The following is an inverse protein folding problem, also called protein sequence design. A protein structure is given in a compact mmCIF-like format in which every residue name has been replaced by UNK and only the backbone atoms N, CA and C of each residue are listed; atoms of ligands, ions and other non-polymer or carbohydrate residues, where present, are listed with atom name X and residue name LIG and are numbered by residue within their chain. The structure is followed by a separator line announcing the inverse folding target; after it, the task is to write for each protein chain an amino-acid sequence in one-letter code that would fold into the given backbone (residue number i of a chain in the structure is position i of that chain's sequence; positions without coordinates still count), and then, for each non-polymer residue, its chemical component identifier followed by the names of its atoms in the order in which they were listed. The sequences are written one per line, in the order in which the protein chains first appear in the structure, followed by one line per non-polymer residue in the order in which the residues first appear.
data_IF_574484525355
#
_entry.id   IF_574484525355
#
_cell.length_a   1.000
_cell.length_b   1.000
_cell.length_c   1.000
_cell.angle_alpha   90.00
_cell.angle_beta   90.00
_cell.angle_gamma   90.00
#
_symmetry.space_group_name_H-M   'P 1'
#
loop_
_entity.id
_entity.type
_entity.pdbx_description
1 polymer ?
#
# COMPACT_ATOMS: atom_id res chain seq x y z
N UNK A 1 -20.88 -16.21 -5.72
CA UNK A 1 -19.54 -15.96 -4.21
C UNK A 1 -19.61 -14.85 -4.19
N UNK A 2 -20.71 -14.60 -2.73
CA UNK A 2 -20.29 -13.12 -2.24
C UNK A 2 -18.84 -12.52 -1.68
N UNK A 3 -18.55 -11.43 -1.84
CA UNK A 3 -17.35 -10.87 -1.61
C UNK A 3 -17.79 -10.42 -0.53
N UNK A 4 -17.11 -10.61 0.72
CA UNK A 4 -17.77 -9.83 2.20
C UNK A 4 -16.36 -9.44 2.38
N UNK A 5 -16.60 -8.03 2.55
CA UNK A 5 -15.13 -6.55 2.70
C UNK A 5 -15.47 -6.54 4.45
N UNK A 6 -14.35 -6.25 5.41
CA UNK A 6 -14.44 -6.29 6.81
C UNK A 6 -12.73 -5.51 7.15
N UNK A 7 -13.43 -4.98 8.03
CA UNK A 7 -11.97 -4.28 9.06
C UNK A 7 -11.22 -5.52 9.40
N UNK A 8 -10.02 -6.04 10.07
CA UNK A 8 -9.57 -6.93 10.29
C UNK A 8 -8.78 -6.37 11.80
N UNK A 9 -8.57 -7.29 12.33
CA UNK A 9 -8.47 -6.75 14.12
C UNK A 9 -7.09 -7.91 14.54
N UNK A 10 -6.97 -7.93 15.64
CA UNK A 10 -5.71 -8.52 16.29
C UNK A 10 -6.16 -10.28 16.06
N UNK A 11 -7.17 -10.93 16.04
CA UNK A 11 -7.68 -12.08 15.75
C UNK A 11 -7.20 -12.71 14.19
N UNK A 12 -6.93 -11.18 13.26
CA UNK A 12 -6.69 -11.69 11.90
C UNK A 12 -5.27 -11.73 11.50
N UNK A 13 -4.69 -11.66 12.42
CA UNK A 13 -3.00 -11.40 12.80
C UNK A 13 -2.30 -12.53 11.37
N UNK A 14 -2.19 -13.76 11.70
CA UNK A 14 -1.49 -14.51 11.20
C UNK A 14 -2.21 -14.86 9.85
N UNK A 15 -3.46 -14.64 9.74
CA UNK A 15 -3.87 -14.68 8.48
C UNK A 15 -4.04 -13.90 7.74
N UNK A 16 -3.59 -12.85 8.06
CA UNK A 16 -3.17 -11.58 7.12
C UNK A 16 -2.00 -11.49 6.59
N UNK A 17 -0.93 -11.91 7.70
CA UNK A 17 0.49 -12.37 7.44
C UNK A 17 0.50 -12.96 6.35
N UNK A 18 -0.43 -14.61 6.46
CA UNK A 18 0.11 -15.55 5.33
C UNK A 18 -0.45 -14.82 3.76
N UNK A 19 -1.77 -13.93 3.60
CA UNK A 19 -2.48 -13.54 2.67
C UNK A 19 -1.98 -12.25 1.69
N UNK A 20 -1.33 -11.66 2.78
CA UNK A 20 -0.15 -10.47 2.44
C UNK A 20 0.90 -10.67 1.71
N UNK A 21 2.03 -11.69 2.80
CA UNK A 21 2.80 -12.59 1.86
C UNK A 21 2.91 -12.85 0.44
N UNK A 22 1.55 -14.34 0.54
CA UNK A 22 1.60 -14.31 -0.64
C UNK A 22 0.99 -13.45 -1.93
N UNK A 23 0.20 -12.29 -1.58
CA UNK A 23 -0.07 -11.58 -2.62
C UNK A 23 0.89 -10.34 -3.20
N UNK A 24 2.02 -9.79 -2.38
CA UNK A 24 2.48 -9.29 -2.68
C UNK A 24 3.83 -9.53 -3.16
N UNK A 25 3.95 -10.67 -3.33
CA UNK A 25 5.49 -11.21 -4.48
C UNK A 25 5.82 -10.91 -5.66
N UNK A 26 4.42 -10.17 -6.55
CA UNK A 26 4.77 -9.65 -7.24
C UNK A 26 4.28 -7.92 -7.91
N UNK A 27 3.86 -7.35 -6.55
CA UNK A 27 3.90 -6.17 -6.25
C UNK A 27 4.85 -5.63 -7.09
N UNK A 28 4.96 -4.38 -7.99
CA UNK A 28 5.88 -4.26 -8.52
C UNK A 28 6.79 -3.12 -7.75
N UNK A 29 6.92 -2.38 -6.63
CA UNK A 29 7.33 -1.28 -6.03
C UNK A 29 8.55 -2.30 -5.13
N UNK A 30 7.65 -3.64 -4.53
CA UNK A 30 8.32 -4.44 -3.64
C UNK A 30 9.13 -5.13 -4.64
N UNK A 31 8.69 -5.98 -5.80
CA UNK A 31 10.04 -6.60 -6.90
C UNK A 31 10.75 -5.12 -7.10
N UNK A 32 10.55 -4.58 -7.12
CA UNK A 32 11.84 -3.75 -7.51
C UNK A 32 12.79 -3.64 -6.43
N UNK A 33 12.32 -2.99 -5.28
CA UNK A 33 13.17 -2.87 -3.85
C UNK A 33 13.90 -3.80 -3.61
N UNK A 34 13.76 -5.33 -3.70
CA UNK A 34 13.87 -6.16 -3.82
C UNK A 34 15.08 -7.00 -4.50
N UNK A 35 14.81 -6.64 -6.05
CA UNK A 35 15.67 -7.09 -6.70
C UNK A 35 17.43 -7.44 -6.69
N UNK A 36 17.41 -8.74 -6.79
CA UNK A 36 18.83 -9.45 -6.38
C UNK A 36 18.87 -9.86 -4.95
N UNK A 37 17.65 -9.72 -4.04
CA UNK A 37 17.03 -10.38 -2.82
C UNK A 37 16.43 -11.43 -2.29
N UNK A 38 16.34 -12.55 -1.63
CA UNK A 38 15.65 -13.76 -1.65
C UNK A 38 14.08 -13.35 -1.04
N UNK A 39 12.76 -13.11 -2.09
CA UNK A 39 11.57 -12.73 -1.36
C UNK A 39 11.45 -12.93 -0.11
N UNK A 40 11.78 -14.41 -0.01
CA UNK A 40 11.29 -15.33 1.46
C UNK A 40 11.82 -14.60 2.47
N UNK A 41 13.20 -14.26 2.25
CA UNK A 41 13.94 -13.55 3.91
C UNK A 41 12.86 -12.21 3.67
N UNK A 42 12.69 -11.26 2.70
CA UNK A 42 12.13 -10.36 2.97
C UNK A 42 10.69 -10.32 3.65
N UNK A 43 9.76 -11.18 3.39
CA UNK A 43 8.72 -11.42 3.69
C UNK A 43 8.25 -12.04 4.87
N UNK A 44 9.67 -13.25 5.55
CA UNK A 44 9.35 -13.69 6.94
C UNK A 44 9.81 -12.68 7.72
N UNK A 45 10.57 -11.37 7.51
CA UNK A 45 11.18 -10.55 8.35
C UNK A 45 10.55 -9.31 8.10
N UNK A 46 9.99 -8.79 7.37
CA UNK A 46 9.40 -7.73 6.96
C UNK A 46 7.50 -7.99 7.19
N UNK A 47 7.31 -8.85 6.78
CA UNK A 47 5.81 -8.92 6.82
C UNK A 47 4.94 -8.61 8.07
N UNK A 48 5.58 -9.35 8.63
CA UNK A 48 4.52 -9.60 10.19
C UNK A 48 4.88 -7.79 10.93
N UNK A 49 6.06 -7.59 10.49
CA UNK A 49 6.25 -6.31 11.33
C UNK A 49 5.49 -5.25 10.35
N UNK A 50 5.16 -4.81 9.18
CA UNK A 50 4.47 -4.29 8.37
C UNK A 50 3.11 -4.54 9.18
N UNK A 51 2.55 -5.49 9.28
CA UNK A 51 0.95 -6.20 9.55
C UNK A 51 0.71 -5.60 11.20
N UNK A 52 1.66 -5.65 11.83
CA UNK A 52 1.92 -5.73 13.67
C UNK A 52 1.40 -4.30 13.99
N UNK A 53 2.49 -3.55 12.89
CA UNK A 53 2.47 -1.89 13.06
C UNK A 53 0.87 -1.26 12.56
N UNK A 54 0.27 -2.25 11.41
CA UNK A 54 -1.04 -1.40 10.66
C UNK A 54 -1.81 -1.88 11.69
N UNK A 55 -1.82 -2.70 11.88
CA UNK A 55 -3.09 -3.49 13.44
C UNK A 55 -3.20 -2.29 14.83
N UNK A 56 -1.82 -2.11 14.67
CA UNK A 56 -1.54 -0.85 16.05
C UNK A 56 -1.79 0.63 15.63
N UNK A 57 -1.60 0.75 14.56
CA UNK A 57 -1.87 2.19 14.28
C UNK A 57 -2.74 2.38 12.63
N UNK A 58 -2.85 2.09 12.01
CA UNK A 58 -3.96 1.96 11.09
C UNK A 58 -4.84 1.09 10.89
N UNK A 59 -5.53 1.03 9.58
CA UNK A 59 -6.55 0.06 9.25
C UNK A 59 -6.52 -0.62 7.93
N UNK A 60 -6.22 -2.32 8.49
CA UNK A 60 -6.52 -3.23 7.48
C UNK A 60 -7.81 -3.63 7.49
N UNK A 61 -7.59 -3.20 5.68
CA UNK A 61 -9.24 -3.93 5.42
C UNK A 61 -8.70 -5.08 4.35
N UNK A 62 -9.99 -6.11 4.74
CA UNK A 62 -9.60 -7.48 4.00
C UNK A 62 -10.77 -7.85 2.98
N UNK A 63 -10.55 -8.48 2.18
CA UNK A 63 -12.27 -9.30 1.26
C UNK A 63 -11.90 -10.43 1.21
N UNK A 64 -12.62 -10.86 0.67
CA UNK A 64 -12.96 -12.43 0.23
C UNK A 64 -14.42 -13.20 0.60
N UNK A 65 -14.02 -14.34 0.91
CA UNK A 65 -14.79 -15.32 1.03
C UNK A 65 -15.46 -15.59 2.48
N UNK A 66 -16.19 -16.49 3.19
CA UNK A 66 -15.83 -16.97 4.72
C UNK A 66 -14.94 -17.63 5.18
N UNK A 67 -14.24 -18.14 4.13
CA UNK A 67 -12.87 -18.91 4.58
C UNK A 67 -11.63 -18.43 4.59
N UNK A 68 -11.22 -17.69 3.69
CA UNK A 68 -10.20 -17.35 2.92
C UNK A 68 -10.27 -15.35 2.47
N UNK A 69 -8.95 -14.97 3.16
CA UNK A 69 -8.43 -13.47 2.74
C UNK A 69 -8.24 -13.46 1.32
N UNK A 70 -8.47 -13.16 0.13
CA UNK A 70 -8.47 -12.84 -1.07
C UNK A 70 -7.49 -11.48 -1.67
N UNK A 71 -8.07 -10.31 -0.81
CA UNK A 71 -7.09 -9.11 -0.81
C UNK A 71 -7.09 -8.32 0.48
N UNK A 72 -6.26 -7.51 0.39
CA UNK A 72 -5.78 -6.90 1.59
C UNK A 72 -5.40 -5.58 1.45
N UNK A 73 -5.36 -4.27 1.99
CA UNK A 73 -5.11 -3.83 1.84
C UNK A 73 -5.26 -2.55 3.57
N UNK A 74 -4.36 -1.74 3.48
CA UNK A 74 -3.62 -0.73 4.45
C UNK A 74 -4.14 0.92 4.10
N UNK A 75 -5.25 1.23 4.88
CA UNK A 75 -5.54 2.68 5.05
C UNK A 75 -4.90 3.34 6.49
N UNK A 76 -4.18 4.72 6.07
CA UNK A 76 -4.24 5.49 7.13
C UNK A 76 -4.49 6.84 7.05
N UNK A 77 -5.28 7.09 8.63
CA UNK A 77 -5.28 8.47 8.57
C UNK A 77 -4.49 9.39 8.27
N UNK A 78 -4.35 10.48 7.80
CA UNK A 78 -3.37 11.63 7.61
C UNK A 78 -4.08 12.90 7.81
N UNK A 79 -3.69 13.13 8.86
CA UNK A 79 -3.36 14.30 9.73
C UNK A 79 -2.17 15.27 10.07
N UNK A 80 -1.13 14.78 9.54
CA UNK A 80 0.37 15.29 9.45
C UNK A 80 0.78 14.66 8.31
N UNK A 81 1.66 15.70 8.08
CA UNK A 81 3.03 14.40 7.07
C UNK A 81 4.38 14.45 7.94
N UNK A 82 4.29 14.34 9.11
CA UNK A 82 5.37 13.86 9.89
C UNK A 82 5.61 12.75 9.79
N UNK A 83 4.77 11.77 10.04
CA UNK A 83 4.64 10.49 9.84
C UNK A 83 6.09 10.04 8.43
N UNK A 84 5.62 10.76 7.37
CA UNK A 84 6.39 10.32 6.07
C UNK A 84 7.75 11.00 6.26
N UNK A 85 8.17 12.16 6.67
CA UNK A 85 9.08 12.86 7.28
C UNK A 85 10.02 11.61 7.99
N UNK A 86 9.57 11.19 9.26
CA UNK A 86 10.00 10.32 10.20
C UNK A 86 10.56 9.02 9.61
N UNK A 87 9.50 8.13 8.84
CA UNK A 87 10.06 7.19 7.91
C UNK A 87 11.26 7.39 7.10
N UNK A 88 11.04 8.66 6.07
CA UNK A 88 12.21 8.71 5.46
C UNK A 88 13.45 8.84 5.96
N UNK A 89 13.65 9.87 7.03
CA UNK A 89 14.94 10.01 7.60
C UNK A 89 15.29 8.54 8.13
N UNK A 90 14.34 7.31 8.56
CA UNK A 90 15.13 6.49 9.47
C UNK A 90 15.56 5.59 8.29
N UNK A 91 14.48 5.83 7.07
CA UNK A 91 15.33 4.84 5.88
C UNK A 91 16.62 5.28 5.52
N UNK A 92 16.29 6.32 5.34
CA UNK A 92 18.32 6.97 4.54
C UNK A 92 18.93 6.72 6.24
N UNK A 93 18.97 6.98 7.34
CA UNK A 93 19.89 6.58 7.81
C UNK A 93 20.08 5.13 8.16
N UNK A 94 19.08 4.01 8.00
CA UNK A 94 19.80 2.52 7.38
C UNK A 94 20.04 2.52 6.17
N UNK A 95 20.26 3.10 5.63
CA UNK A 95 20.79 3.07 4.08
C UNK A 95 22.59 3.64 4.36
N UNK A 96 22.31 4.76 4.65
CA UNK A 96 23.38 5.62 5.27
C UNK A 96 24.59 4.25 6.23
N UNK A 97 24.04 3.40 6.86
CA UNK A 97 24.71 2.26 7.91
C UNK A 97 24.99 1.35 6.97
N UNK A 98 24.40 0.78 6.36
CA UNK A 98 24.69 -0.48 5.44
C UNK A 98 24.58 0.02 4.09
N UNK A 99 25.47 0.66 3.62
CA UNK A 99 25.77 1.63 2.05
C UNK A 99 25.26 0.29 0.91
N UNK A 100 26.24 -0.55 0.76
CA UNK A 100 26.26 -2.12 0.36
C UNK A 100 25.02 -2.95 0.16
N UNK A 101 24.40 -2.85 1.02
CA UNK A 101 22.77 -3.18 0.91
C UNK A 101 21.80 -2.47 -0.62
N UNK A 102 21.55 -2.73 -1.30
CA UNK A 102 20.60 -2.09 -2.29
C UNK A 102 18.98 -2.01 -2.12
N UNK A 103 18.65 -3.14 -1.18
CA UNK A 103 17.39 -3.41 -1.08
C UNK A 103 16.47 -1.78 -0.08
N UNK A 104 18.56 -1.44 0.98
CA UNK A 104 17.55 -0.42 1.84
C UNK A 104 17.89 0.70 1.16
N UNK A 105 18.85 1.08 0.18
CA UNK A 105 18.84 2.14 -0.21
C UNK A 105 17.74 2.58 -1.23
N UNK A 106 17.16 1.33 -1.83
CA UNK A 106 15.90 1.69 -2.88
C UNK A 106 14.93 1.94 -2.17
N UNK A 107 14.42 0.92 -0.91
CA UNK A 107 13.50 1.59 0.39
C UNK A 107 13.79 2.81 0.61
N UNK A 108 15.04 3.35 1.01
CA UNK A 108 15.48 5.14 1.64
C UNK A 108 14.77 5.94 0.30
N UNK A 109 15.19 5.53 -1.14
CA UNK A 109 14.31 6.39 -2.14
C UNK A 109 13.09 6.22 -2.54
N UNK A 110 12.48 5.11 -2.12
CA UNK A 110 11.13 5.65 -2.15
C UNK A 110 10.68 6.18 -0.97
N UNK A 111 11.10 5.83 -0.15
CA UNK A 111 9.93 6.49 1.31
C UNK A 111 10.64 7.91 0.89
N UNK A 112 11.67 8.53 0.52
CA UNK A 112 12.64 9.59 0.67
C UNK A 112 11.55 10.26 -0.97
N UNK A 113 11.44 9.99 -1.83
CA UNK A 113 10.08 10.61 -2.78
C UNK A 113 8.66 10.38 -2.08
N UNK A 114 8.23 9.45 -1.39
CA UNK A 114 6.68 9.44 -1.26
C UNK A 114 6.89 10.53 0.30
N UNK A 115 7.37 10.99 0.72
CA UNK A 115 7.61 11.99 2.00
C UNK A 115 7.44 13.48 1.50
N UNK A 116 8.59 13.47 0.20
CA UNK A 116 8.94 14.65 -0.38
C UNK A 116 7.55 14.98 -1.61
N UNK A 117 6.72 14.22 -1.84
CA UNK A 117 5.73 13.86 -2.96
C UNK A 117 4.26 14.08 -2.32
N UNK A 118 4.28 13.43 -1.20
CA UNK A 118 2.69 13.59 -0.15
C UNK A 118 2.67 14.97 -0.04
N UNK A 119 1.01 14.90 -0.62
CA UNK A 119 0.16 15.92 -0.45
C UNK A 119 0.11 16.60 1.61
N UNK A 120 0.33 18.27 1.23
CA UNK A 120 0.48 18.71 2.13
C UNK A 120 -1.46 19.13 2.97
N UNK A 121 -2.51 18.61 1.42
CA UNK A 121 -3.85 19.03 1.99
C UNK A 121 -4.32 17.96 2.91
N UNK A 122 -4.60 18.41 4.12
CA UNK A 122 -5.22 17.58 5.34
C UNK A 122 -6.87 17.77 5.92
N UNK A 123 -7.17 17.33 6.31
CA UNK A 123 -7.17 15.32 6.58
C UNK A 123 -7.64 15.01 5.49
N UNK A 124 -6.66 13.72 5.14
CA UNK A 124 -7.69 12.62 3.94
C UNK A 124 -6.88 10.88 4.79
N UNK A 125 -7.43 10.55 3.54
CA UNK A 125 -7.72 9.03 3.87
C UNK A 125 -6.56 8.85 3.28
N UNK A 126 -5.10 7.98 3.27
CA UNK A 126 -4.12 7.36 2.75
C UNK A 126 -4.15 5.50 2.42
N UNK A 127 -4.16 5.33 1.01
CA UNK A 127 -4.20 3.79 0.90
C UNK A 127 -2.75 3.13 -0.01
N UNK A 128 -2.07 3.25 1.14
CA UNK A 128 -0.31 2.61 1.45
C UNK A 128 -0.38 1.41 0.07
N UNK A 129 -1.35 0.19 0.45
CA UNK A 129 -1.17 -0.45 -0.12
C UNK A 129 -2.15 -1.75 -0.64
N UNK A 130 -2.59 -1.80 -1.96
CA UNK A 130 -3.43 -2.85 -1.84
C UNK A 130 -3.15 -4.05 -2.83
N UNK A 131 -3.34 -5.43 -2.21
CA UNK A 131 -2.79 -6.39 -2.77
C UNK A 131 -3.82 -7.38 -2.96
N UNK A 132 -3.91 -8.49 -3.92
CA UNK A 132 -4.70 -9.55 -4.08
C UNK A 132 -3.83 -11.04 -4.69
N UNK A 133 -4.27 -11.73 -3.62
CA UNK A 133 -3.74 -13.21 -3.63
C UNK A 133 -4.06 -13.39 -5.33
N UNK A 134 -3.08 -13.74 -5.93
CA UNK A 134 -2.82 -14.61 -7.31
C UNK A 134 -3.98 -15.39 -7.66
N UNK A 135 -4.42 -16.34 -6.73
CA UNK A 135 -5.53 -16.97 -7.36
C UNK A 135 -6.78 -16.57 -7.08
N UNK A 136 -7.05 -15.11 -6.74
CA UNK A 136 -8.41 -14.65 -6.63
C UNK A 136 -8.51 -13.81 -7.10
N UNK A 137 -7.75 -13.03 -8.06
CA UNK A 137 -7.25 -11.79 -9.38
C UNK A 137 -8.65 -12.05 -9.98
N UNK A 138 -8.81 -10.71 -10.45
CA UNK A 138 -10.11 -10.87 -11.62
C UNK A 138 -11.49 -11.01 -10.86
N UNK A 139 -11.48 -11.66 -9.53
CA UNK A 139 -12.78 -11.94 -8.60
C UNK A 139 -13.73 -10.63 -8.00
N UNK A 140 -12.61 -9.24 -8.13
CA UNK A 140 -12.94 -8.44 -7.46
C UNK A 140 -12.68 -7.72 -6.27
N UNK A 141 -12.30 -8.94 -5.69
CA UNK A 141 -11.97 -8.15 -3.83
C UNK A 141 -11.40 -6.56 -3.67
N UNK A 142 -10.23 -6.81 -4.13
CA UNK A 142 -9.97 -4.99 -4.29
C UNK A 142 -10.62 -4.35 -4.69
N UNK A 143 -11.63 -4.65 -5.85
CA UNK A 143 -12.33 -3.24 -6.03
C UNK A 143 -13.41 -2.96 -4.82
N UNK A 144 -13.85 -4.37 -4.31
CA UNK A 144 -15.32 -4.20 -3.35
C UNK A 144 -14.61 -3.97 -2.11
N UNK A 145 -13.30 -3.89 -1.49
CA UNK A 145 -12.33 -3.07 -0.80
C UNK A 145 -12.82 -1.35 -1.30
N UNK A 146 -12.29 -1.14 -2.17
CA UNK A 146 -12.12 0.17 -3.02
C UNK A 146 -13.64 0.94 -2.98
N UNK A 147 -14.39 0.06 -3.25
CA UNK A 147 -16.10 0.65 -3.27
C UNK A 147 -16.03 1.32 -2.06
N UNK A 148 -16.25 -0.03 -0.85
CA UNK A 148 -16.73 0.52 0.08
C UNK A 148 -15.50 1.52 1.07
N UNK A 149 -14.59 1.43 0.88
CA UNK A 149 -13.71 2.59 1.37
C UNK A 149 -14.13 3.92 0.83
N UNK A 150 -14.21 4.12 -0.72
CA UNK A 150 -14.76 5.71 -0.92
C UNK A 150 -15.70 5.96 -0.56
N UNK A 151 -17.34 4.86 -0.41
CA UNK A 151 -18.15 5.37 0.23
C UNK A 151 -17.89 5.93 1.29
N UNK A 152 -17.12 5.50 2.70
CA UNK A 152 -16.89 5.62 3.53
C UNK A 152 -16.33 6.99 3.60
N UNK A 153 -15.27 7.19 2.66
CA UNK A 153 -14.87 8.29 2.55
C UNK A 153 -15.92 9.68 2.31
N UNK A 154 -16.38 9.51 1.23
CA UNK A 154 -17.86 10.11 0.47
C UNK A 154 -18.35 10.06 2.32
N UNK A 155 -18.87 9.72 2.58
CA UNK A 155 -19.86 9.82 3.78
C UNK A 155 -19.67 10.75 4.91
N UNK A 156 -17.98 10.53 5.18
CA UNK A 156 -17.15 11.58 6.33
C UNK A 156 -16.84 12.73 5.55
N UNK A 157 -17.16 12.82 4.41
CA UNK A 157 -16.89 13.99 3.90
C UNK A 157 -15.07 14.70 3.57
N UNK A 158 -14.19 13.86 3.37
CA UNK A 158 -13.02 13.11 3.58
C UNK A 158 -12.31 12.58 2.57
N UNK A 159 -11.39 13.34 1.93
CA UNK A 159 -10.72 12.81 0.44
C UNK A 159 -10.06 11.59 1.03
N UNK A 160 -9.71 11.06 -0.12
CA UNK A 160 -8.76 9.75 -0.03
C UNK A 160 -7.69 9.95 -1.39
N UNK A 161 -6.59 9.53 -0.88
CA UNK A 161 -5.06 9.11 -1.85
C UNK A 161 -4.61 8.26 -1.77
N UNK A 162 -3.64 8.11 -3.49
CA UNK A 162 -2.79 6.95 -3.45
C UNK A 162 -1.79 6.98 -4.62
N UNK A 163 -0.87 6.60 -4.53
CA UNK A 163 -0.10 6.61 -5.69
C UNK A 163 -0.40 5.13 -6.72
N UNK A 164 -0.66 5.03 -7.80
CA UNK A 164 -0.78 3.42 -8.57
C UNK A 164 0.66 3.32 -8.94
N UNK A 165 1.11 2.49 -8.44
CA UNK A 165 2.31 1.33 -9.10
C UNK A 165 2.38 1.15 -10.76
N UNK A 166 1.23 1.23 -11.31
CA UNK A 166 1.53 0.33 -12.44
C UNK A 166 0.02 1.22 -13.61
N UNK A 167 -0.30 1.19 -14.57
CA UNK A 167 -1.30 1.28 -14.94
C UNK A 167 -2.40 0.81 -15.28
N UNK A 168 -2.35 -0.37 -14.70
CA UNK A 168 -3.39 -1.28 -14.56
C UNK A 168 -3.98 -1.12 -13.42
N UNK A 169 -3.51 -0.58 -12.38
CA UNK A 169 -3.62 -0.16 -11.03
C UNK A 169 -4.71 1.29 -10.98
N UNK A 170 -3.98 2.06 -11.99
CA UNK A 170 -4.66 3.52 -12.27
C UNK A 170 -5.85 2.84 -13.19
N UNK A 171 -5.89 2.52 -13.74
CA UNK A 171 -7.31 2.19 -14.35
C UNK A 171 -8.36 2.32 -13.47
N UNK A 172 -8.03 0.68 -12.84
CA UNK A 172 -8.84 0.00 -11.69
C UNK A 172 -9.31 1.73 -10.37
N UNK A 173 -8.64 2.20 -10.06
CA UNK A 173 -8.66 3.51 -9.08
C UNK A 173 -9.29 4.22 -9.93
N UNK A 174 -9.49 4.74 -11.36
CA UNK A 174 -9.84 5.72 -12.23
C UNK A 174 -11.78 4.96 -12.27
N UNK A 175 -11.77 3.72 -12.28
CA UNK A 175 -13.21 3.36 -12.13
C UNK A 175 -13.98 3.51 -10.77
N UNK A 176 -13.03 3.46 -10.07
CA UNK A 176 -13.31 3.69 -8.62
C UNK A 176 -13.69 5.22 -8.25
N UNK A 177 -13.20 6.28 -8.94
CA UNK A 177 -13.64 7.33 -8.77
C UNK A 177 -12.56 8.19 -8.38
N UNK A 178 -11.53 7.67 -8.42
CA UNK A 178 -9.86 8.15 -8.50
C UNK A 178 -9.79 8.88 -9.91
N UNK A 179 -8.93 10.14 -9.36
CA UNK A 179 -8.25 11.28 -10.78
C UNK A 179 -7.14 11.25 -10.64
N UNK A 180 -6.72 10.97 -11.58
CA UNK A 180 -4.96 11.26 -11.13
C UNK A 180 -4.88 12.57 -11.44
N UNK A 181 -3.34 13.22 -10.66
CA UNK A 181 -3.29 14.50 -10.57
C UNK A 181 -1.58 14.71 -10.33
N UNK A 182 -1.61 16.05 -9.87
CA UNK A 182 -0.02 16.30 -9.94
C UNK A 182 1.32 15.49 -11.38
N UNK A 183 2.47 15.62 -10.71
CA UNK A 183 3.25 15.00 -11.54
C UNK A 183 3.44 13.42 -10.97
N UNK A 184 3.81 12.99 -12.43
CA UNK A 184 4.01 11.59 -12.27
C UNK A 184 5.50 11.66 -11.78
N UNK A 185 6.05 10.12 -10.61
CA UNK A 185 7.21 9.85 -10.53
C UNK A 185 8.35 8.79 -10.82
N UNK A 186 8.92 8.70 -11.35
CA UNK A 186 9.66 7.64 -11.86
C UNK A 186 11.08 7.07 -11.16
N UNK A 187 10.96 6.12 -10.79
CA UNK A 187 11.59 5.38 -9.75
C UNK A 187 12.80 4.92 -10.47
N UNK A 188 13.77 5.11 -9.67
CA UNK A 188 15.40 4.77 -10.27
C UNK A 188 15.55 3.24 -11.17
N UNK A 189 17.03 2.86 -11.63
CA UNK A 189 17.05 1.67 -12.33
C UNK A 189 15.91 0.93 -12.91
N UNK A 190 15.26 1.65 -13.66
CA UNK A 190 13.71 1.18 -14.44
C UNK A 190 12.63 0.62 -13.41
N UNK A 191 12.93 0.93 -12.03
CA UNK A 191 11.66 1.17 -11.33
C UNK A 191 10.08 1.83 -11.61
N UNK A 192 9.06 1.38 -11.09
CA UNK A 192 8.16 1.41 -11.49
C UNK A 192 7.40 3.12 -11.41
N UNK A 193 6.57 3.61 -11.95
CA UNK A 193 5.94 5.29 -12.21
C UNK A 193 5.31 4.98 -11.33
N UNK A 194 5.33 6.09 -10.42
CA UNK A 194 4.10 6.30 -9.10
C UNK A 194 3.16 7.38 -9.58
N UNK A 195 2.00 7.50 -9.83
CA UNK A 195 0.90 7.73 -10.14
C UNK A 195 0.11 8.59 -8.88
N UNK A 196 0.29 9.45 -8.52
CA UNK A 196 -0.54 10.51 -7.39
C UNK A 196 -2.03 10.50 -8.38
N UNK A 197 -3.01 10.00 -7.27
CA UNK A 197 -4.43 10.04 -7.22
C UNK A 197 -5.53 10.30 -6.78
N UNK A 198 -6.31 11.19 -6.38
CA UNK A 198 -7.66 11.42 -5.62
C UNK A 198 -8.90 10.94 -5.96
N UNK A 199 -8.96 10.48 -4.69
CA UNK A 199 -10.64 10.56 -4.64
C UNK A 199 -11.40 11.46 -3.60
N UNK A 200 -12.24 12.38 -4.19
CA UNK A 200 -12.58 13.58 -3.79
C UNK A 200 -13.85 13.20 -2.97
N UNK A 201 -15.10 12.54 -3.29
CA UNK A 201 -16.54 12.12 -3.46
C UNK A 201 -17.46 13.28 -4.25
#
# INVERSE_FOLDING_TARGET
MDINVRQAGEQDRDAVIEAFAHASRDEVVTAWVLEGFPFEQFSEQYVPVLIDRALRDDEIWVAGDDSQIWAVSIWQQVDSVDRFQTEAAEARAAAEGAPDVPTLRRFAVVTDLLAHSHPCELPHRYLQVIVTVPEHRGKGAGAAILADRTKAASSAGVPAYLEASTERSARLYTRMGFARTGAEHELPEGGPTLRPMWFRG
#
